data_IF_053403393862
#
_entry.id   IF_053403393862
#
_cell.length_a   1.000
_cell.length_b   1.000
_cell.length_c   1.000
_cell.angle_alpha   90.00
_cell.angle_beta   90.00
_cell.angle_gamma   90.00
#
_symmetry.space_group_name_H-M   'P 1'
#
loop_
_entity.id
_entity.type
_entity.pdbx_description
1 polymer ?
#
# COMPACT_ATOMS: atom_id res chain seq x y z
N UNK A 1 41.83 -59.11 -25.64
CA UNK A 1 42.57 -57.68 -25.50
C UNK A 1 40.92 -56.91 -25.71
N UNK A 2 41.00 -56.07 -23.96
CA UNK A 2 39.66 -55.39 -23.32
C UNK A 2 39.64 -54.36 -24.16
N UNK A 3 37.99 -54.32 -23.77
CA UNK A 3 37.18 -52.57 -24.05
C UNK A 3 37.48 -51.33 -23.78
N UNK A 4 37.40 -50.54 -24.35
CA UNK A 4 37.06 -49.46 -24.09
C UNK A 4 36.12 -48.49 -24.55
N UNK A 5 34.43 -48.48 -24.34
CA UNK A 5 33.29 -47.92 -24.62
C UNK A 5 33.33 -46.58 -23.87
N UNK A 6 33.40 -45.69 -24.55
CA UNK A 6 33.82 -44.02 -23.85
C UNK A 6 32.21 -43.91 -23.97
N UNK A 7 30.88 -43.67 -22.59
CA UNK A 7 29.91 -43.01 -22.65
C UNK A 7 30.20 -41.77 -22.21
N UNK A 8 29.68 -40.60 -23.34
CA UNK A 8 29.81 -39.73 -23.18
C UNK A 8 28.43 -39.13 -21.97
N UNK A 9 28.09 -38.61 -20.72
CA UNK A 9 26.83 -38.43 -20.35
C UNK A 9 26.91 -36.60 -20.32
N UNK A 10 25.73 -36.59 -21.09
CA UNK A 10 25.19 -35.10 -21.48
C UNK A 10 24.53 -34.71 -20.12
N UNK A 11 25.64 -33.68 -19.31
CA UNK A 11 24.38 -33.44 -18.21
C UNK A 11 23.55 -32.05 -18.83
N UNK A 12 22.70 -32.10 -18.78
CA UNK A 12 20.94 -30.92 -18.97
C UNK A 12 21.41 -30.21 -17.86
N UNK A 13 21.73 -29.17 -17.90
CA UNK A 13 21.56 -28.29 -16.64
C UNK A 13 19.91 -27.50 -16.61
N UNK A 14 19.44 -27.64 -15.52
CA UNK A 14 17.95 -27.43 -15.95
C UNK A 14 18.21 -25.73 -14.41
N UNK A 15 18.26 -24.69 -15.47
CA UNK A 15 18.24 -23.59 -14.51
C UNK A 15 16.83 -23.44 -14.48
N UNK A 16 16.65 -23.40 -12.69
CA UNK A 16 15.50 -22.74 -12.05
C UNK A 16 15.65 -21.64 -12.22
N UNK A 17 14.62 -20.98 -12.77
CA UNK A 17 13.98 -19.80 -12.83
C UNK A 17 13.15 -19.39 -11.48
N UNK A 18 13.30 -18.69 -10.56
CA UNK A 18 12.83 -18.44 -8.84
C UNK A 18 11.92 -18.10 -9.55
N UNK A 19 10.59 -18.00 -9.28
CA UNK A 19 9.38 -17.38 -9.84
C UNK A 19 9.41 -16.11 -9.44
N UNK A 20 9.19 -14.60 -9.62
CA UNK A 20 8.96 -13.48 -9.13
C UNK A 20 7.90 -13.61 -8.52
N UNK A 21 7.93 -13.18 -7.01
CA UNK A 21 6.82 -13.20 -5.96
C UNK A 21 6.24 -12.00 -6.12
N UNK A 22 5.14 -12.44 -6.46
CA UNK A 22 3.92 -11.54 -6.70
C UNK A 22 3.51 -11.23 -5.08
N UNK A 23 3.75 -9.85 -4.88
CA UNK A 23 3.58 -9.63 -3.52
C UNK A 23 1.95 -9.76 -3.25
N UNK A 24 1.02 -10.57 -2.45
CA UNK A 24 -0.05 -10.46 -1.96
C UNK A 24 -0.66 -9.22 -1.49
N UNK A 25 -1.44 -8.57 -1.74
CA UNK A 25 -2.66 -7.56 -1.24
C UNK A 25 -2.38 -7.27 0.10
N UNK A 26 -2.42 -6.25 0.70
CA UNK A 26 -2.45 -6.50 1.89
C UNK A 26 -3.88 -5.33 2.27
N UNK A 27 -4.22 -5.74 3.12
CA UNK A 27 -5.97 -4.63 3.50
C UNK A 27 -6.26 -4.38 4.95
N UNK A 28 -6.05 -3.37 5.51
CA UNK A 28 -6.60 -2.98 6.73
C UNK A 28 -7.58 -1.88 7.01
N UNK A 29 -7.98 -1.81 8.25
CA UNK A 29 -8.75 -0.77 8.60
C UNK A 29 -9.02 0.02 9.43
N UNK A 30 -9.13 1.74 9.67
CA UNK A 30 -9.04 2.66 10.65
C UNK A 30 -10.57 3.23 11.19
N UNK A 31 -10.51 3.31 12.35
CA UNK A 31 -11.63 4.31 12.82
C UNK A 31 -11.42 5.60 12.58
N UNK A 32 -12.38 6.42 12.66
CA UNK A 32 -12.61 7.75 12.64
C UNK A 32 -12.18 8.08 14.19
N UNK A 33 -11.72 9.19 14.08
CA UNK A 33 -11.17 10.45 15.39
C UNK A 33 -11.28 11.90 14.86
N UNK A 34 -12.65 12.05 15.12
CA UNK A 34 -12.83 13.51 14.45
C UNK A 34 -13.16 14.43 15.99
N UNK A 35 -11.89 15.93 15.60
CA UNK A 35 -11.79 16.59 16.60
C UNK A 35 -12.53 17.72 15.92
N UNK A 36 -13.65 18.28 16.74
CA UNK A 36 -14.75 19.53 16.35
C UNK A 36 -15.85 18.75 15.08
N UNK A 37 -16.20 19.80 14.48
CA UNK A 37 -17.04 19.76 13.26
C UNK A 37 -16.19 19.40 11.82
N UNK A 38 -15.29 20.32 12.14
CA UNK A 38 -14.96 20.53 10.50
C UNK A 38 -13.15 19.33 10.08
N UNK A 39 -13.19 18.10 10.73
CA UNK A 39 -12.01 17.53 10.51
C UNK A 39 -12.01 16.15 11.34
N UNK A 40 -11.93 15.45 10.18
CA UNK A 40 -11.47 13.78 11.06
C UNK A 40 -10.19 13.27 10.82
N UNK A 41 -9.42 12.30 11.71
CA UNK A 41 -8.42 11.86 10.94
C UNK A 41 -8.58 10.37 11.51
N UNK A 42 -7.38 9.45 10.47
CA UNK A 42 -7.61 7.99 10.79
C UNK A 42 -6.61 7.16 10.40
N UNK A 43 -5.78 6.93 11.49
CA UNK A 43 -4.08 5.84 11.87
C UNK A 43 -4.41 4.98 11.80
N UNK A 44 -3.19 4.20 10.94
CA UNK A 44 -2.52 2.89 11.15
C UNK A 44 -1.42 2.85 12.08
N UNK A 45 -0.81 1.85 12.33
CA UNK A 45 -0.10 1.04 13.10
C UNK A 45 1.02 0.33 12.05
N UNK A 46 1.59 -0.09 12.40
CA UNK A 46 2.52 -0.91 11.29
C UNK A 46 1.89 -1.64 9.94
N UNK A 47 2.13 -1.31 8.83
CA UNK A 47 1.49 -2.02 7.93
C UNK A 47 2.84 -2.74 6.75
N UNK A 48 2.39 -3.90 6.53
CA UNK A 48 3.37 -4.85 5.66
C UNK A 48 3.08 -5.07 4.22
N UNK A 49 3.69 -4.98 3.48
CA UNK A 49 3.40 -5.56 2.04
C UNK A 49 4.46 -5.56 1.39
N UNK A 50 4.26 -6.80 1.02
CA UNK A 50 6.10 -7.70 0.28
C UNK A 50 7.05 -7.42 1.13
N UNK A 51 8.28 -6.64 0.74
CA UNK A 51 9.55 -6.36 1.51
C UNK A 51 9.14 -4.90 2.00
N UNK A 52 7.99 -4.15 1.35
CA UNK A 52 8.02 -3.04 2.43
C UNK A 52 7.37 -2.62 3.12
N UNK A 53 7.68 -2.03 4.37
CA UNK A 53 6.88 -1.25 5.65
C UNK A 53 6.40 -0.21 5.49
N UNK A 54 5.42 0.64 5.68
CA UNK A 54 4.38 1.68 6.47
C UNK A 54 4.22 1.52 7.51
N UNK A 55 4.94 2.78 8.26
CA UNK A 55 4.87 3.29 9.61
C UNK A 55 4.12 4.93 10.19
N UNK A 56 3.54 4.91 11.09
CA UNK A 56 2.55 6.26 11.17
C UNK A 56 1.97 6.63 10.43
N UNK A 57 1.53 5.93 9.48
CA UNK A 57 -0.06 6.25 8.33
C UNK A 57 -1.15 7.24 9.07
N UNK A 58 -1.32 8.13 8.61
CA UNK A 58 -2.34 9.17 9.36
C UNK A 58 -2.72 9.65 8.01
N UNK A 59 -4.46 9.80 7.59
CA UNK A 59 -4.70 10.30 6.92
C UNK A 59 -5.72 11.65 7.70
N UNK A 60 -6.00 12.98 7.36
CA UNK A 60 -6.76 13.89 8.19
C UNK A 60 -7.24 14.44 6.80
N UNK A 61 -9.05 13.96 6.47
CA UNK A 61 -9.96 14.79 6.03
C UNK A 61 -10.59 15.67 6.63
N UNK A 62 -10.88 17.02 5.72
CA UNK A 62 -11.81 17.90 6.03
C UNK A 62 -13.23 18.13 5.28
N UNK A 63 -13.88 18.55 5.96
CA UNK A 63 -15.52 19.06 5.53
C UNK A 63 -15.50 19.30 4.16
N UNK A 64 -14.67 20.38 3.75
CA UNK A 64 -14.67 20.68 2.24
C UNK A 64 -13.92 19.88 1.19
N UNK A 65 -14.08 18.31 1.37
CA UNK A 65 -13.97 17.32 0.69
C UNK A 65 -12.20 17.30 0.37
N UNK A 66 -11.28 18.45 1.05
CA UNK A 66 -10.07 17.99 0.97
C UNK A 66 -9.06 17.17 1.68
N UNK A 67 -8.50 16.13 1.20
CA UNK A 67 -7.74 15.34 2.56
C UNK A 67 -6.29 15.01 2.34
N UNK A 68 -5.22 15.31 3.51
CA UNK A 68 -4.11 15.08 3.61
C UNK A 68 -3.34 13.58 4.02
N UNK A 69 -2.46 13.27 3.66
CA UNK A 69 -1.71 11.89 4.22
C UNK A 69 0.08 12.26 4.37
N UNK A 70 0.35 11.63 5.35
CA UNK A 70 1.47 11.86 6.08
C UNK A 70 1.90 9.83 6.58
N UNK A 71 2.78 9.84 6.24
CA UNK A 71 3.36 8.46 6.82
C UNK A 71 4.95 8.22 6.36
N UNK A 72 5.93 7.26 7.36
CA UNK A 72 7.01 6.78 6.98
C UNK A 72 7.01 5.80 6.53
N UNK A 73 7.79 4.82 5.28
CA UNK A 73 8.14 4.25 4.16
C UNK A 73 9.54 3.77 4.50
N UNK A 74 9.17 2.53 4.16
CA UNK A 74 11.12 1.79 3.58
C UNK A 74 10.67 0.53 2.89
N UNK A 75 11.73 -0.06 2.60
CA UNK A 75 11.89 -1.47 1.70
C UNK A 75 12.95 -2.09 1.78
N UNK A 76 13.00 -3.19 1.36
CA UNK A 76 14.17 -3.75 1.41
C UNK A 76 15.26 -3.89 0.09
N UNK A 77 14.03 -3.50 -1.09
CA UNK A 77 14.86 -3.39 -2.36
C UNK A 77 14.51 -2.04 -2.55
N UNK A 78 15.93 -1.70 -3.52
CA UNK A 78 15.87 -0.08 -4.12
C UNK A 78 14.88 0.45 -5.06
N UNK A 79 14.00 -0.61 -5.36
CA UNK A 79 13.29 -0.79 -7.01
C UNK A 79 11.93 -1.15 -6.65
N UNK A 80 11.52 -0.71 -5.22
CA UNK A 80 10.11 -0.88 -5.06
C UNK A 80 9.49 0.38 -4.75
N UNK A 81 8.11 0.32 -4.83
CA UNK A 81 6.88 1.38 -4.82
C UNK A 81 6.05 0.76 -3.82
N UNK A 82 5.56 1.87 -2.88
CA UNK A 82 4.61 1.82 -1.99
C UNK A 82 3.14 1.70 -2.87
N UNK A 83 1.97 1.34 -3.04
CA UNK A 83 1.01 1.32 -3.84
C UNK A 83 0.05 1.31 -3.01
N UNK A 84 -0.69 2.05 -3.22
CA UNK A 84 -2.44 2.44 -2.13
C UNK A 84 -3.38 3.14 -2.61
N UNK A 85 -4.18 2.24 -2.24
CA UNK A 85 -6.01 2.64 -2.50
C UNK A 85 -6.68 3.02 -1.36
N UNK A 86 -7.44 3.97 -1.46
CA UNK A 86 -7.81 4.56 0.27
C UNK A 86 -9.47 4.58 0.15
N UNK A 87 -10.43 3.84 0.23
CA UNK A 87 -11.63 3.74 0.51
C UNK A 87 -12.62 4.32 1.89
N UNK A 88 -13.32 5.14 1.75
CA UNK A 88 -14.37 5.92 2.88
C UNK A 88 -15.60 4.96 3.63
N UNK A 89 -15.84 4.54 4.25
CA UNK A 89 -16.90 3.77 4.56
C UNK A 89 -17.83 4.10 5.77
N UNK A 90 -19.10 4.27 5.80
CA UNK A 90 -20.41 4.53 6.91
C UNK A 90 -20.39 3.39 7.93
N UNK A 91 -21.11 4.02 9.13
CA UNK A 91 -21.07 3.26 10.04
C UNK A 91 -21.29 1.38 10.09
N UNK A 92 -22.16 1.07 8.42
CA UNK A 92 -22.54 0.21 8.48
C UNK A 92 -21.49 -1.19 7.35
N UNK A 93 -20.36 -0.22 7.17
CA UNK A 93 -19.05 -0.68 6.23
C UNK A 93 -19.62 -0.24 4.77
N UNK A 94 -20.51 0.37 4.44
CA UNK A 94 -20.81 0.72 3.74
C UNK A 94 -19.70 1.92 2.49
N UNK A 95 -18.90 1.42 1.22
CA UNK A 95 -18.04 1.97 0.82
C UNK A 95 -18.90 3.41 0.22
N UNK A 96 -18.25 4.56 0.73
CA UNK A 96 -19.50 5.75 0.47
C UNK A 96 -18.39 6.43 -0.90
N UNK A 97 -16.74 6.18 -0.89
CA UNK A 97 -15.93 6.27 -2.06
C UNK A 97 -14.58 6.24 -1.76
N UNK A 98 -13.20 6.28 -3.38
CA UNK A 98 -11.89 6.23 -2.73
C UNK A 98 -11.92 7.95 -2.46
N UNK A 99 -10.48 8.11 -2.02
CA UNK A 99 -9.96 8.95 -1.76
C UNK A 99 -8.87 9.33 -3.20
N UNK A 100 -8.98 10.32 -4.05
CA UNK A 100 -8.58 10.48 -5.19
C UNK A 100 -7.26 11.88 -5.25
N UNK A 101 -6.00 11.16 -5.51
CA UNK A 101 -5.11 12.40 -6.00
C UNK A 101 -4.84 12.57 -7.96
N UNK A 102 -5.23 13.72 -8.08
CA UNK A 102 -5.66 14.57 -9.33
C UNK A 102 -5.99 13.21 -10.54
N UNK A 103 -7.56 12.64 -9.57
CA UNK A 103 -8.59 12.38 -10.50
C UNK A 103 -8.30 10.60 -10.35
N UNK A 104 -7.35 10.22 -9.92
CA UNK A 104 -6.90 8.72 -9.48
C UNK A 104 -7.18 8.33 -7.87
N UNK A 105 -7.93 7.55 -7.82
CA UNK A 105 -7.76 6.44 -6.50
C UNK A 105 -6.30 5.87 -6.02
N UNK A 106 -5.68 5.73 -7.15
CA UNK A 106 -4.01 5.48 -6.59
C UNK A 106 -2.64 6.31 -6.21
N UNK A 107 -2.16 5.59 -5.16
CA UNK A 107 -1.33 6.35 -4.62
C UNK A 107 -0.24 5.69 -4.96
N UNK A 108 1.20 6.20 -5.25
CA UNK A 108 2.25 5.27 -5.54
C UNK A 108 3.24 6.40 -4.71
N UNK A 109 4.03 5.59 -4.02
CA UNK A 109 5.60 6.00 -3.75
C UNK A 109 7.05 5.31 -3.70
N UNK A 110 7.67 5.84 -4.61
CA UNK A 110 9.13 4.79 -5.16
C UNK A 110 9.81 4.97 -3.46
N UNK A 111 10.16 4.16 -3.42
CA UNK A 111 11.17 3.50 -1.97
C UNK A 111 12.87 3.51 -2.68
N UNK A 112 13.79 3.83 -1.10
CA UNK A 112 15.29 3.52 -0.89
C UNK A 112 15.39 2.85 -0.27
N UNK A 113 15.99 1.70 -0.47
CA UNK A 113 16.77 0.51 0.13
C UNK A 113 17.07 0.28 1.67
N UNK A 114 16.44 0.13 2.66
CA UNK A 114 16.82 0.06 4.25
C UNK A 114 16.86 1.81 4.31
N UNK A 115 16.19 2.69 3.86
CA UNK A 115 15.60 4.10 4.16
C UNK A 115 14.39 4.44 4.82
N UNK A 116 14.04 4.69 5.99
CA UNK A 116 12.79 5.21 6.01
C UNK A 116 13.04 6.54 5.66
N UNK A 117 11.96 7.06 4.79
CA UNK A 117 11.27 7.94 4.74
C UNK A 117 9.96 9.06 4.84
N UNK A 118 9.97 10.31 4.45
CA UNK A 118 8.70 10.39 5.01
C UNK A 118 7.73 10.93 3.75
N UNK A 119 6.70 10.08 3.45
CA UNK A 119 6.00 10.56 2.82
C UNK A 119 4.20 11.53 3.33
N UNK A 120 4.37 12.86 2.10
CA UNK A 120 3.21 13.33 2.76
C UNK A 120 2.43 13.24 1.20
N UNK A 121 0.93 13.26 1.10
CA UNK A 121 0.32 13.40 -0.11
C UNK A 121 -0.94 14.14 0.15
N UNK A 122 -1.45 14.58 -0.79
CA UNK A 122 -2.86 15.14 -0.79
C UNK A 122 -4.37 14.49 -1.95
N UNK A 123 -4.95 14.39 -1.28
CA UNK A 123 -6.27 13.96 -2.30
C UNK A 123 -7.68 14.65 -1.63
N UNK A 124 -8.79 14.13 -2.19
CA UNK A 124 -9.82 14.55 -2.15
C UNK A 124 -10.87 13.66 -2.35
N UNK A 125 -12.42 13.60 -1.96
CA UNK A 125 -13.24 13.12 -1.86
C UNK A 125 -14.55 13.58 -1.50
N UNK A 126 -15.75 12.78 -1.92
CA UNK A 126 -16.74 13.73 -2.45
C UNK A 126 -17.14 14.32 -0.57
N UNK A 127 -17.48 15.78 -0.53
CA UNK A 127 -17.20 16.29 0.64
C UNK A 127 -18.83 16.22 1.17
N UNK A 128 -20.22 15.58 0.38
CA UNK A 128 -21.63 15.09 0.85
C UNK A 128 -21.48 14.21 1.66
N UNK A 129 -20.34 13.51 1.91
CA UNK A 129 -20.38 12.35 2.74
C UNK A 129 -19.44 12.26 4.04
N UNK A 130 -19.04 13.03 4.18
CA UNK A 130 -18.35 13.55 5.70
C UNK A 130 -18.97 13.21 6.84
N UNK A 131 -20.68 13.98 6.89
CA UNK A 131 -21.34 13.46 7.87
C UNK A 131 -21.44 12.06 8.42
N UNK A 132 -21.48 11.50 7.38
CA UNK A 132 -21.04 9.89 7.08
C UNK A 132 -20.25 8.91 7.71
N UNK A 133 -18.85 9.42 7.61
CA UNK A 133 -17.48 9.01 7.56
C UNK A 133 -17.33 8.24 8.80
N UNK A 134 -16.93 7.07 9.38
CA UNK A 134 -17.06 6.25 10.27
C UNK A 134 -15.73 5.17 10.61
N UNK A 135 -15.45 4.89 9.11
CA UNK A 135 -13.89 3.94 9.30
C UNK A 135 -13.51 4.62 7.61
N UNK A 136 -11.99 4.02 7.37
CA UNK A 136 -11.38 3.65 5.98
C UNK A 136 -10.42 2.95 6.07
N UNK A 137 -10.72 2.27 4.82
CA UNK A 137 -10.01 0.96 4.61
C UNK A 137 -8.76 1.32 3.56
N UNK A 138 -7.55 0.79 3.75
CA UNK A 138 -6.36 1.14 2.95
C UNK A 138 -6.21 -0.25 2.65
N UNK A 139 -5.97 -0.44 0.99
CA UNK A 139 -5.47 -1.74 0.60
C UNK A 139 -4.06 -1.15 -0.28
N UNK A 140 -2.88 -2.22 0.32
CA UNK A 140 -1.96 -1.70 -0.06
C UNK A 140 -0.87 -3.27 -1.42
N UNK A 141 -0.15 -2.50 -1.68
CA UNK A 141 0.73 -3.42 -2.21
C UNK A 141 2.03 -2.57 -2.28
N UNK A 142 3.25 -3.40 -2.70
CA UNK A 142 5.00 -3.35 -2.86
C UNK A 142 4.76 -4.84 -3.23
#
# INVERSE_FOLDING_TARGET
MSLFLTMLVLAIGTVFAAPASAGTAASTSALATCTGADSCWFTWGRIQAGDCTMDNAKWTLRRDGSASFEATIVSSDSNDAWLMWVNILDSNGIVLGPIHHGGDPKFVKGTVKNVWHWWFAEGSFDARFFDRIHSMRMTSHC
#
